data_IF_905998226880
#
_entry.id   IF_905998226880
#
_cell.length_a   1.000
_cell.length_b   1.000
_cell.length_c   1.000
_cell.angle_alpha   90.00
_cell.angle_beta   90.00
_cell.angle_gamma   90.00
#
_symmetry.space_group_name_H-M   'P 1'
#
loop_
_entity.id
_entity.type
_entity.pdbx_description
1 polymer ?
#
# COMPACT_ATOMS: atom_id res chain seq x y z
N UNK A 1 -18.23 -19.80 -19.00
CA UNK A 1 -18.59 -18.89 -18.37
C UNK A 1 -19.30 -18.22 -17.51
N UNK A 2 -18.78 -18.06 -16.51
CA UNK A 2 -19.48 -17.26 -15.57
C UNK A 2 -19.31 -16.06 -15.46
N UNK A 3 -20.08 -15.46 -16.37
CA UNK A 3 -20.00 -13.61 -16.65
C UNK A 3 -19.58 -13.00 -15.11
N UNK A 4 -18.45 -12.80 -14.99
CA UNK A 4 -18.37 -11.56 -14.08
C UNK A 4 -18.94 -10.44 -13.93
N UNK A 5 -19.79 -10.45 -12.76
CA UNK A 5 -20.60 -9.44 -12.80
C UNK A 5 -19.79 -8.71 -11.78
N UNK A 6 -19.20 -7.28 -12.11
CA UNK A 6 -18.37 -6.16 -11.11
C UNK A 6 -20.76 -5.71 -10.61
N UNK A 7 -21.27 -6.32 -9.63
CA UNK A 7 -22.11 -6.14 -9.13
C UNK A 7 -22.26 -4.38 -8.91
N UNK A 8 -22.59 -3.41 -9.72
CA UNK A 8 -23.10 -2.20 -9.21
C UNK A 8 -24.52 -1.77 -8.55
N UNK A 9 -24.36 -1.58 -7.12
CA UNK A 9 -25.80 -1.65 -6.39
C UNK A 9 -26.24 -0.54 -7.43
N UNK A 10 -27.90 -0.61 -7.19
CA UNK A 10 -28.67 0.20 -8.08
C UNK A 10 -28.52 1.70 -7.10
N UNK A 11 -28.15 2.70 -8.52
CA UNK A 11 -28.21 4.23 -7.71
C UNK A 11 -27.20 4.77 -6.89
N UNK A 12 -26.01 4.57 -6.64
CA UNK A 12 -25.07 5.03 -5.17
C UNK A 12 -23.33 5.24 -6.22
N UNK A 13 -23.35 5.15 -7.43
CA UNK A 13 -22.29 5.71 -8.24
C UNK A 13 -21.60 7.05 -8.18
N UNK A 14 -20.78 7.45 -8.21
CA UNK A 14 -20.31 8.62 -8.52
C UNK A 14 -20.17 9.73 -6.72
N UNK A 15 -20.01 8.96 -5.60
CA UNK A 15 -19.98 10.05 -4.64
C UNK A 15 -19.14 10.99 -4.16
N UNK A 16 -17.95 10.73 -5.18
CA UNK A 16 -16.26 11.86 -5.48
C UNK A 16 -17.12 13.20 -5.73
N UNK A 17 -17.91 12.68 -6.59
CA UNK A 17 -18.43 14.14 -7.85
C UNK A 17 -18.96 14.64 -7.12
N UNK A 18 -19.47 14.69 -6.37
CA UNK A 18 -20.43 15.74 -5.15
C UNK A 18 -19.93 16.63 -4.04
N UNK A 19 -18.27 16.88 -4.75
CA UNK A 19 -17.39 17.82 -4.27
C UNK A 19 -16.98 17.75 -2.46
N UNK A 20 -17.23 16.54 -2.17
CA UNK A 20 -17.18 16.19 -0.62
C UNK A 20 -16.32 15.16 -0.16
N UNK A 21 -15.41 15.38 0.57
CA UNK A 21 -14.16 14.72 0.91
C UNK A 21 -14.52 13.05 1.30
N UNK A 22 -14.22 12.03 0.64
CA UNK A 22 -14.73 11.23 0.77
C UNK A 22 -13.21 9.81 1.24
N UNK A 23 -13.09 8.89 2.05
CA UNK A 23 -12.42 7.78 2.71
C UNK A 23 -12.81 6.44 1.61
N UNK A 24 -11.92 6.12 1.17
CA UNK A 24 -11.70 4.95 0.38
C UNK A 24 -11.12 3.81 0.77
N UNK A 25 -11.61 2.77 1.26
CA UNK A 25 -11.29 1.61 2.25
C UNK A 25 -10.90 0.32 1.57
N UNK A 26 -10.06 -0.07 1.69
CA UNK A 26 -9.80 -1.33 0.58
C UNK A 26 -9.87 -2.20 1.85
N UNK A 27 -10.40 -3.20 1.52
CA UNK A 27 -10.92 -4.83 2.55
C UNK A 27 -10.67 -5.71 1.58
N UNK A 28 -9.75 -7.01 2.31
CA UNK A 28 -10.20 -8.07 1.83
C UNK A 28 -9.00 -8.90 2.56
N UNK A 29 -8.93 -10.24 2.65
CA UNK A 29 -8.05 -11.53 3.18
C UNK A 29 -6.09 -10.67 3.15
N UNK A 30 -5.83 -10.83 4.04
CA UNK A 30 -4.26 -10.75 3.83
C UNK A 30 -4.11 -11.60 2.63
N UNK A 31 -3.38 -10.93 1.35
CA UNK A 31 -3.31 -12.10 0.09
C UNK A 31 -4.16 -12.49 -1.06
N UNK A 32 -5.60 -11.38 -0.67
CA UNK A 32 -6.43 -11.41 -1.28
C UNK A 32 -6.43 -10.88 -2.38
N UNK A 33 -5.30 -9.99 -2.83
CA UNK A 33 -5.24 -8.97 -3.96
C UNK A 33 -5.58 -7.68 -3.31
N UNK A 34 -5.60 -7.12 -1.95
CA UNK A 34 -5.65 -5.51 -1.53
C UNK A 34 -4.55 -5.03 -2.00
N UNK A 35 -3.49 -5.67 -2.04
CA UNK A 35 -2.12 -4.59 -2.49
C UNK A 35 -2.59 -4.33 -4.12
N UNK A 36 -3.34 -5.24 -4.85
CA UNK A 36 -3.49 -4.93 -6.24
C UNK A 36 -4.63 -3.35 -6.32
N UNK A 37 -5.59 -3.49 -5.56
CA UNK A 37 -6.50 -2.62 -5.24
C UNK A 37 -5.75 -1.16 -5.24
N UNK A 38 -4.71 -1.54 -4.00
CA UNK A 38 -3.68 -0.09 -3.47
C UNK A 38 -3.23 0.09 -4.60
N UNK A 39 -2.31 -0.38 -5.17
CA UNK A 39 -1.45 0.10 -6.62
C UNK A 39 -2.40 0.40 -8.05
N UNK A 40 -3.45 0.01 -7.85
CA UNK A 40 -4.43 0.86 -9.01
C UNK A 40 -4.94 1.94 -8.72
N UNK A 41 -5.44 2.47 -7.21
CA UNK A 41 -5.91 3.13 -6.88
C UNK A 41 -4.78 4.74 -6.74
N UNK A 42 -3.88 3.90 -6.27
CA UNK A 42 -2.52 5.23 -5.86
C UNK A 42 -2.30 5.60 -7.52
N UNK A 43 -2.09 4.63 -8.55
CA UNK A 43 -2.22 5.21 -10.12
C UNK A 43 -3.32 6.19 -10.25
N UNK A 44 -4.41 6.06 -9.79
CA UNK A 44 -6.03 7.09 -10.65
C UNK A 44 -5.36 8.25 -9.18
N UNK A 45 -4.22 8.21 -9.23
CA UNK A 45 -3.90 9.69 -8.16
C UNK A 45 -4.46 9.72 -6.69
N UNK A 46 -4.96 8.47 -6.37
CA UNK A 46 -5.47 8.48 -4.62
C UNK A 46 -4.38 8.34 -3.80
N UNK A 47 -4.45 9.24 -2.64
CA UNK A 47 -3.70 9.25 -1.57
C UNK A 47 -3.87 8.36 -0.77
N UNK A 48 -2.56 7.70 -0.36
CA UNK A 48 -2.99 6.75 0.70
C UNK A 48 -2.14 6.78 2.09
N UNK A 49 -1.52 8.09 2.47
CA UNK A 49 -0.76 8.95 2.93
C UNK A 49 0.28 8.56 3.21
N UNK A 50 1.28 8.97 4.46
CA UNK A 50 3.04 9.44 3.94
C UNK A 50 3.63 8.05 4.47
N UNK A 51 3.17 7.03 5.31
CA UNK A 51 3.54 5.73 6.15
C UNK A 51 2.78 4.72 5.59
N UNK A 52 3.20 4.50 4.45
CA UNK A 52 3.28 2.68 4.00
C UNK A 52 4.14 2.13 4.20
N UNK A 53 3.68 0.62 4.41
CA UNK A 53 4.49 -0.23 4.38
C UNK A 53 4.53 -1.04 3.25
N UNK A 54 5.88 -1.77 2.56
CA UNK A 54 6.02 -2.87 1.64
C UNK A 54 5.00 -3.32 0.59
N UNK A 55 3.41 -3.11 1.50
CA UNK A 55 2.58 -3.80 0.66
C UNK A 55 1.22 -2.77 0.81
N UNK A 56 1.35 -1.75 0.90
CA UNK A 56 0.83 -0.40 1.04
C UNK A 56 -0.17 -0.43 2.15
N UNK A 57 0.25 -0.90 3.42
CA UNK A 57 -1.02 -0.59 4.66
C UNK A 57 -0.11 0.39 5.51
N UNK A 58 -0.82 1.16 6.18
CA UNK A 58 -1.13 2.01 6.71
C UNK A 58 0.01 1.84 8.23
N UNK A 59 0.95 2.12 8.23
CA UNK A 59 1.56 1.78 9.14
C UNK A 59 1.17 2.52 10.74
N UNK A 60 0.33 3.56 10.79
CA UNK A 60 0.25 4.26 11.62
C UNK A 60 -1.42 3.73 12.41
N UNK A 61 -2.27 2.73 11.33
CA UNK A 61 -3.46 2.02 11.61
C UNK A 61 -2.66 0.49 11.93
N UNK A 62 -2.43 0.22 11.21
CA UNK A 62 -1.41 -1.14 11.85
C UNK A 62 -0.79 -1.04 13.64
N UNK A 63 -0.60 -0.12 13.74
CA UNK A 63 0.09 0.39 14.98
C UNK A 63 -1.02 0.00 16.25
N UNK A 64 -2.50 0.26 15.97
CA UNK A 64 -3.75 0.30 16.71
C UNK A 64 -3.93 -0.63 16.68
N UNK A 65 -4.26 -1.98 15.43
CA UNK A 65 -5.27 -3.07 15.42
C UNK A 65 -4.09 -4.22 15.51
N UNK A 66 -2.72 -4.11 15.05
CA UNK A 66 -1.84 -5.22 15.72
C UNK A 66 -2.11 -5.91 17.06
N UNK A 67 -2.58 -6.87 17.21
CA UNK A 67 -2.82 -6.97 18.82
C UNK A 67 -1.04 -6.99 19.29
N UNK A 68 -1.06 -6.76 20.40
CA UNK A 68 0.13 -6.51 21.25
C UNK A 68 -0.87 -6.88 22.31
N UNK A 69 -0.08 -7.49 23.37
CA UNK A 69 -1.15 -8.49 24.55
C UNK A 69 -1.73 -7.51 25.33
N UNK A 70 -1.09 -6.11 25.36
CA UNK A 70 -2.09 -4.68 25.79
C UNK A 70 -3.22 -4.18 25.14
N UNK A 71 -2.98 -4.47 23.48
CA UNK A 71 -4.20 -3.97 23.15
C UNK A 71 -5.48 -4.49 22.88
N UNK A 72 -5.52 -5.90 23.62
CA UNK A 72 -7.05 -6.58 24.33
C UNK A 72 -7.91 -6.51 25.44
N UNK A 73 -6.84 -5.80 25.74
CA UNK A 73 -7.68 -4.84 27.61
C UNK A 73 -8.95 -4.55 27.18
N UNK A 74 -10.12 -4.70 28.14
CA UNK A 74 -11.18 -4.51 27.16
C UNK A 74 -11.55 -2.46 27.07
N UNK A 75 -10.18 -1.79 28.23
CA UNK A 75 -10.37 -0.05 27.95
C UNK A 75 -10.48 -0.11 26.98
N UNK A 76 -9.06 -0.73 25.95
CA UNK A 76 -8.47 -0.39 24.56
C UNK A 76 -9.53 -0.46 23.33
N UNK A 77 -10.47 -1.68 23.68
CA UNK A 77 -11.46 -1.74 22.99
C UNK A 77 -12.34 -0.64 22.76
N UNK A 78 -12.64 -0.02 23.71
CA UNK A 78 -13.77 1.01 24.08
C UNK A 78 -13.18 1.95 23.42
N UNK A 79 -11.63 2.13 23.92
CA UNK A 79 -11.24 3.73 22.92
C UNK A 79 -10.76 3.49 21.76
N UNK A 80 -10.99 2.53 21.01
CA UNK A 80 -9.86 2.38 19.62
C UNK A 80 -10.81 3.20 18.16
N UNK A 81 -12.47 2.75 18.54
CA UNK A 81 -12.88 3.83 18.03
C UNK A 81 -12.71 5.25 17.63
N UNK A 82 -12.51 5.81 18.55
CA UNK A 82 -11.92 7.18 19.06
C UNK A 82 -10.46 7.24 18.69
N UNK A 83 -9.57 6.51 19.14
CA UNK A 83 -8.23 6.71 18.29
C UNK A 83 -7.99 6.55 16.73
N UNK A 84 -9.02 5.83 16.21
CA UNK A 84 -8.91 5.64 14.82
C UNK A 84 -9.92 7.03 14.32
N UNK A 85 -10.60 7.65 14.72
CA UNK A 85 -11.27 8.53 13.91
C UNK A 85 -10.53 9.78 14.22
N UNK A 86 -9.50 9.75 15.35
CA UNK A 86 -8.52 10.66 15.25
C UNK A 86 -7.83 10.95 14.19
N UNK A 87 -6.98 9.37 13.64
CA UNK A 87 -6.66 9.09 12.73
C UNK A 87 -6.90 9.78 11.11
N UNK A 88 -8.14 9.20 10.93
CA UNK A 88 -9.09 9.60 9.67
C UNK A 88 -9.10 11.10 9.67
N UNK A 89 -9.19 12.12 11.07
CA UNK A 89 -9.58 13.37 10.47
C UNK A 89 -8.24 14.38 10.04
N UNK A 90 -7.17 13.78 11.01
CA UNK A 90 -5.82 14.21 10.45
C UNK A 90 -5.77 14.02 9.29
N UNK A 91 -5.59 12.95 8.67
CA UNK A 91 -5.41 12.61 7.43
C UNK A 91 -6.07 13.13 6.20
N UNK A 92 -7.83 13.07 6.59
CA UNK A 92 -8.82 14.29 5.65
C UNK A 92 -8.28 15.69 5.95
N UNK A 93 -8.02 15.97 7.07
CA UNK A 93 -7.13 17.69 6.79
C UNK A 93 -6.23 17.63 5.91
N UNK A 94 -4.90 16.96 6.07
CA UNK A 94 -3.99 16.33 5.09
C UNK A 94 -4.07 16.67 3.29
N UNK A 95 -5.15 15.53 3.16
CA UNK A 95 -5.19 14.95 1.66
C UNK A 95 -6.63 14.90 1.04
N UNK A 96 -7.42 15.85 2.27
CA UNK A 96 -8.77 16.20 1.53
C UNK A 96 -9.71 14.23 1.79
N UNK A 97 -9.45 14.05 0.53
CA UNK A 97 -10.24 12.72 -0.25
C UNK A 97 -8.77 11.70 0.06
N UNK A 98 -9.25 10.59 1.06
CA UNK A 98 -7.45 9.40 0.92
C UNK A 98 -8.39 8.23 0.79
N UNK A 99 -7.31 6.63 0.61
CA UNK A 99 -7.63 5.87 0.61
C UNK A 99 -6.56 5.19 2.21
N UNK A 100 -7.49 4.34 2.45
CA UNK A 100 -6.33 3.34 3.45
C UNK A 100 -6.60 1.32 3.13
N UNK A 101 -5.53 0.78 3.43
CA UNK A 101 -5.87 -0.68 3.80
C UNK A 101 -5.21 -1.23 4.54
N UNK A 102 -6.07 -1.56 5.42
CA UNK A 102 -5.30 -2.68 6.83
C UNK A 102 -6.10 -3.94 6.98
N UNK A 103 -5.36 -5.37 6.51
CA UNK A 103 -6.03 -6.32 7.12
C UNK A 103 -6.47 -6.75 8.29
N UNK A 104 -5.39 -6.28 8.87
CA UNK A 104 -5.46 -6.37 10.77
C UNK A 104 -7.35 -5.65 11.11
N UNK A 105 -7.63 -4.75 10.50
CA UNK A 105 -8.77 -3.71 10.99
C UNK A 105 -10.01 -4.61 10.47
N UNK A 106 -9.55 -6.32 10.03
CA UNK A 106 -10.99 -6.56 9.47
C UNK A 106 -11.85 -7.10 10.87
N UNK A 107 -11.10 -7.96 11.61
CA UNK A 107 -12.11 -8.34 12.98
C UNK A 107 -12.54 -6.78 14.16
N UNK A 108 -12.58 -5.91 13.63
CA UNK A 108 -12.71 -4.71 14.72
C UNK A 108 -13.83 -3.74 13.14
N UNK A 109 -13.95 -4.45 12.05
CA UNK A 109 -14.81 -3.41 11.04
C UNK A 109 -16.14 -2.78 11.91
N UNK A 110 -17.24 -3.65 12.21
CA UNK A 110 -18.23 -3.71 12.52
C UNK A 110 -18.01 -2.48 14.01
N UNK A 111 -16.95 -2.60 14.50
CA UNK A 111 -16.39 -1.23 15.39
C UNK A 111 -16.42 -0.28 15.13
N UNK A 112 -15.60 -0.08 13.87
CA UNK A 112 -14.81 1.19 13.20
C UNK A 112 -15.24 1.78 12.25
N UNK A 113 -16.12 0.86 11.80
CA UNK A 113 -16.87 1.45 10.16
C UNK A 113 -17.62 2.42 10.08
N UNK A 114 -18.70 3.00 11.65
CA UNK A 114 -19.60 3.51 11.61
C UNK A 114 -19.13 4.78 11.66
N UNK A 115 -17.17 4.85 12.11
CA UNK A 115 -16.09 6.25 12.08
C UNK A 115 -16.02 6.67 10.82
N UNK A 116 -15.91 5.92 10.19
CA UNK A 116 -15.19 6.22 8.66
C UNK A 116 -16.27 7.16 7.85
N UNK A 117 -16.13 8.43 8.32
CA UNK A 117 -16.79 9.71 6.89
C UNK A 117 -17.04 9.24 5.74
N UNK A 118 -17.99 9.60 5.17
CA UNK A 118 -17.75 9.10 3.39
C UNK A 118 -17.84 8.15 3.16
N UNK A 119 -17.64 6.56 3.80
CA UNK A 119 -16.84 5.44 3.24
C UNK A 119 -17.03 5.37 1.78
N UNK A 120 -16.11 4.83 1.51
CA UNK A 120 -16.70 4.27 0.10
C UNK A 120 -15.71 2.51 0.28
N UNK A 121 -16.36 1.15 0.03
CA UNK A 121 -15.32 -0.06 0.60
C UNK A 121 -15.31 -0.21 -1.05
N UNK A 122 -13.67 -0.88 -1.15
CA UNK A 122 -13.62 -1.53 -1.99
C UNK A 122 -13.05 -3.09 -1.84
N UNK A 123 -13.91 -4.08 -1.92
CA UNK A 123 -13.51 -5.60 -1.13
C UNK A 123 -13.02 -6.56 -2.61
N UNK A 124 -11.97 -6.52 -1.91
CA UNK A 124 -11.26 -7.83 -3.27
C UNK A 124 -11.22 -9.28 -2.48
N UNK A 125 -12.26 -10.08 -3.15
CA UNK A 125 -12.50 -11.56 -2.44
C UNK A 125 -11.73 -12.37 -3.28
N UNK A 126 -11.00 -13.61 -2.50
CA UNK A 126 -10.36 -14.29 -3.41
C UNK A 126 -10.62 -15.95 -3.21
N UNK A 127 -10.16 -16.69 -3.78
CA UNK A 127 -10.70 -18.12 -3.01
C UNK A 127 -9.71 -18.29 -1.97
N UNK A 128 -9.99 -18.79 -0.69
CA UNK A 128 -9.62 -19.20 0.74
C UNK A 128 -8.13 -19.95 0.76
N UNK A 129 -8.51 -20.69 -0.48
CA UNK A 129 -7.29 -21.58 -0.08
C UNK A 129 -6.36 -21.15 -1.03
N UNK A 130 -6.28 -20.35 -2.30
CA UNK A 130 -5.85 -19.85 -2.78
C UNK A 130 -4.86 -18.66 -2.38
N UNK A 131 -5.70 -17.94 -1.40
CA UNK A 131 -4.97 -17.18 -0.39
C UNK A 131 -4.06 -17.60 0.78
N UNK A 132 -4.49 -18.57 1.47
CA UNK A 132 -3.46 -19.09 2.84
C UNK A 132 -2.79 -19.87 1.70
N UNK A 133 -2.47 -20.45 0.67
CA UNK A 133 -1.13 -20.94 -0.35
C UNK A 133 -0.39 -19.64 0.09
N UNK A 134 -0.42 -19.08 -0.75
CA UNK A 134 -0.06 -17.43 -1.03
C UNK A 134 0.48 -16.85 0.42
N UNK A 135 -0.33 -16.79 1.62
CA UNK A 135 0.41 -16.74 2.62
C UNK A 135 1.23 -17.62 3.80
N UNK A 136 1.24 -18.67 3.43
CA UNK A 136 2.40 -20.09 3.40
C UNK A 136 3.86 -19.56 3.07
N UNK A 137 3.87 -19.21 2.02
CA UNK A 137 5.19 -19.13 1.13
C UNK A 137 5.91 -17.65 2.30
N UNK A 138 5.54 -16.73 2.36
CA UNK A 138 6.13 -15.75 2.91
C UNK A 138 6.60 -16.25 4.46
N UNK A 139 6.85 -16.69 5.15
CA UNK A 139 7.02 -17.52 6.34
C UNK A 139 6.02 -17.08 7.84
N UNK A 140 5.24 -17.99 8.09
CA UNK A 140 4.81 -18.05 9.31
C UNK A 140 3.68 -19.12 9.60
N UNK A 141 2.31 -18.62 10.08
CA UNK A 141 2.04 -20.02 10.13
C UNK A 141 1.33 -21.34 8.99
N UNK A 142 1.03 -22.86 9.44
CA UNK A 142 0.63 -23.53 8.67
C UNK A 142 -0.40 -23.24 7.99
N UNK A 143 -0.89 -23.76 6.59
CA UNK A 143 -1.96 -23.75 6.21
C UNK A 143 -3.60 -23.65 6.51
N UNK A 144 -3.08 -24.13 8.11
CA UNK A 144 -5.02 -24.76 8.14
C UNK A 144 -5.16 -23.45 9.30
N UNK A 145 -4.12 -22.43 9.81
CA UNK A 145 -4.33 -21.62 10.68
C UNK A 145 -4.55 -20.21 9.60
N UNK A 146 -3.47 -20.57 8.91
CA UNK A 146 -4.00 -18.99 7.34
C UNK A 146 -5.39 -19.69 6.72
N UNK A 147 -5.90 -20.77 6.40
CA UNK A 147 -6.99 -20.61 6.10
C UNK A 147 -8.36 -20.30 6.97
N UNK A 148 -8.21 -20.51 8.65
CA UNK A 148 -8.85 -19.88 9.60
C UNK A 148 -9.25 -18.52 9.65
N UNK A 149 -7.50 -18.04 9.51
CA UNK A 149 -7.66 -16.63 9.53
C UNK A 149 -8.59 -15.92 8.37
N UNK A 150 -8.10 -16.21 7.05
CA UNK A 150 -8.41 -15.73 5.58
C UNK A 150 -10.43 -15.92 5.58
N UNK A 151 -10.73 -17.43 6.31
CA UNK A 151 -12.19 -17.37 6.59
C UNK A 151 -12.68 -16.51 7.46
N UNK A 152 -12.13 -16.42 8.55
CA UNK A 152 -12.61 -15.40 9.87
C UNK A 152 -12.19 -13.86 8.79
N UNK A 153 -10.73 -13.30 8.62
CA UNK A 153 -11.19 -12.12 7.77
C UNK A 153 -12.46 -11.82 7.02
N UNK A 154 -12.85 -13.20 6.00
CA UNK A 154 -13.80 -12.85 5.12
C UNK A 154 -15.27 -12.66 5.34
N UNK A 155 -15.59 -14.04 6.74
CA UNK A 155 -16.87 -13.88 7.78
C UNK A 155 -17.04 -12.09 7.94
N UNK A 156 -15.84 -11.64 8.53
CA UNK A 156 -15.98 -10.38 9.30
C UNK A 156 -16.20 -9.41 7.97
N UNK A 157 -16.06 -9.42 6.65
CA UNK A 157 -16.35 -8.38 5.85
C UNK A 157 -17.46 -8.17 5.58
N UNK A 158 -18.14 -9.94 5.36
CA UNK A 158 -19.41 -10.31 4.73
C UNK A 158 -20.12 -9.63 5.96
N UNK A 159 -19.98 -9.57 7.04
CA UNK A 159 -21.12 -9.13 8.07
C UNK A 159 -20.79 -7.24 7.83
N UNK A 160 -20.20 -6.30 7.60
CA UNK A 160 -19.77 -5.28 7.07
C UNK A 160 -20.89 -5.32 6.03
N UNK A 161 -20.93 -6.19 4.89
CA UNK A 161 -21.20 -5.97 3.43
C UNK A 161 -22.64 -5.73 4.32
N UNK A 162 -23.12 -6.86 4.75
CA UNK A 162 -24.48 -7.21 5.20
C UNK A 162 -25.51 -5.67 6.04
N UNK A 163 -24.81 -5.42 6.39
CA UNK A 163 -25.29 -4.03 7.02
C UNK A 163 -24.59 -2.55 7.17
N UNK A 164 -23.31 -2.20 5.74
CA UNK A 164 -23.59 -1.79 5.60
C UNK A 164 -24.25 -0.52 4.59
N UNK A 165 -24.76 0.37 4.65
CA UNK A 165 -25.46 1.34 3.74
C UNK A 165 -24.75 2.67 2.59
N UNK A 166 -23.67 2.15 2.80
CA UNK A 166 -22.72 2.69 2.39
C UNK A 166 -22.11 2.18 0.82
N UNK A 167 -21.88 2.82 0.12
CA UNK A 167 -21.43 2.30 -1.22
C UNK A 167 -19.85 1.01 -1.23
N UNK A 168 -20.78 0.03 -1.77
CA UNK A 168 -19.26 -1.20 -1.77
C UNK A 168 -18.82 -1.65 -3.24
N UNK A 169 -17.41 -1.70 -3.58
CA UNK A 169 -17.39 -2.31 -5.21
C UNK A 169 -16.97 -3.88 -4.24
N UNK A 170 -17.31 -4.40 -5.13
CA UNK A 170 -16.93 -6.04 -4.46
C UNK A 170 -16.68 -6.70 -6.08
N UNK A 171 -15.52 -7.47 -6.04
CA UNK A 171 -14.55 -7.97 -6.99
C UNK A 171 -14.34 -9.31 -6.76
N UNK A 172 -13.84 -10.31 -7.55
CA UNK A 172 -12.92 -11.39 -7.53
C UNK A 172 -12.16 -11.08 -7.95
N UNK A 173 -10.49 -11.49 -7.15
CA UNK A 173 -8.83 -11.08 -7.35
C UNK A 173 -8.68 -12.01 -8.84
N UNK A 174 -9.35 -12.69 -9.13
CA UNK A 174 -9.22 -13.47 -10.78
C UNK A 174 -9.91 -12.78 -11.52
N UNK A 175 -11.19 -12.11 -11.71
CA UNK A 175 -11.38 -11.28 -12.77
C UNK A 175 -10.49 -10.23 -12.69
N UNK A 176 -9.95 -9.41 -11.38
CA UNK A 176 -9.20 -8.72 -11.27
C UNK A 176 -8.09 -8.58 -12.28
N UNK A 177 -7.67 -9.88 -12.62
CA UNK A 177 -6.42 -9.87 -13.36
C UNK A 177 -6.66 -10.52 -14.92
N UNK A 178 -7.92 -10.80 -14.64
CA UNK A 178 -8.05 -11.25 -16.36
C UNK A 178 -8.56 -10.48 -17.31
N UNK A 179 -9.69 -8.96 -16.45
CA UNK A 179 -9.89 -8.03 -17.07
C UNK A 179 -9.40 -7.04 -16.22
N UNK A 180 -8.24 -6.50 -16.42
CA UNK A 180 -7.88 -4.93 -16.07
C UNK A 180 -8.33 -4.21 -16.04
N UNK A 181 -8.92 -3.64 -17.49
CA UNK A 181 -9.52 -2.54 -18.01
C UNK A 181 -10.83 -2.44 -17.09
N UNK A 182 -11.74 -3.26 -17.09
CA UNK A 182 -12.95 -3.58 -17.12
C UNK A 182 -12.95 -3.25 -15.11
N UNK A 183 -11.82 -3.54 -14.47
CA UNK A 183 -11.36 -3.70 -12.87
C UNK A 183 -10.71 -1.83 -12.85
N UNK A 184 -10.33 -1.20 -13.46
CA UNK A 184 -10.07 0.32 -13.76
C UNK A 184 -11.75 0.71 -13.78
N UNK A 185 -12.38 0.79 -14.47
CA UNK A 185 -13.13 1.68 -14.95
C UNK A 185 -14.04 1.32 -13.81
N UNK A 186 -14.65 0.15 -13.49
CA UNK A 186 -15.11 0.24 -12.17
C UNK A 186 -14.86 0.44 -11.15
N UNK A 187 -13.76 0.41 -10.94
CA UNK A 187 -12.96 1.50 -9.66
C UNK A 187 -13.12 3.34 -9.71
N UNK A 188 -12.81 3.27 -10.61
CA UNK A 188 -13.09 4.92 -11.34
C UNK A 188 -14.30 5.63 -11.25
N UNK A 189 -15.68 4.48 -11.57
CA UNK A 189 -16.53 4.72 -11.58
C UNK A 189 -17.10 4.82 -10.40
N UNK A 190 -16.86 3.60 -10.07
CA UNK A 190 -17.20 4.02 -8.35
C UNK A 190 -16.84 4.62 -7.11
N UNK A 191 -15.69 5.23 -7.28
CA UNK A 191 -14.84 6.05 -6.29
C UNK A 191 -15.51 7.30 -6.75
N UNK A 192 -15.44 7.63 -8.30
CA UNK A 192 -15.81 8.68 -8.92
C UNK A 192 -14.63 9.68 -8.93
N UNK A 193 -13.40 9.55 -9.09
CA UNK A 193 -12.20 9.90 -9.54
C UNK A 193 -12.09 10.24 -11.25
N UNK A 194 -11.52 11.57 -11.30
CA UNK A 194 -11.23 11.94 -12.35
C UNK A 194 -9.91 11.59 -12.65
N UNK A 195 -10.13 10.68 -13.75
CA UNK A 195 -8.55 9.69 -13.85
C UNK A 195 -8.68 9.97 -15.21
N UNK A 196 -6.85 10.56 -15.57
CA UNK A 196 -6.90 10.88 -17.03
C UNK A 196 -6.74 9.51 -17.87
N UNK A 197 -6.71 9.77 -19.24
CA UNK A 197 -6.13 8.57 -20.09
C UNK A 197 -4.78 7.74 -19.70
N UNK A 198 -3.61 8.92 -19.87
CA UNK A 198 -2.14 8.12 -19.16
C UNK A 198 -2.43 7.49 -17.45
N UNK A 199 -2.86 7.90 -16.68
CA UNK A 199 -3.25 7.69 -15.31
C UNK A 199 -4.40 5.92 -15.14
N UNK A 200 -5.43 5.79 -16.31
CA UNK A 200 -6.05 4.76 -16.26
C UNK A 200 -4.90 4.05 -17.14
N UNK A 201 -4.03 4.01 -18.24
CA UNK A 201 -3.18 3.18 -18.93
C UNK A 201 -2.41 2.37 -17.90
N UNK A 202 -1.80 3.30 -17.18
CA UNK A 202 -0.74 3.18 -16.10
C UNK A 202 -1.50 2.07 -14.88
N UNK A 203 -2.61 2.49 -14.75
CA UNK A 203 -2.99 1.60 -13.40
C UNK A 203 -3.38 0.46 -14.36
N UNK A 204 -3.71 -0.30 -15.44
CA UNK A 204 -4.14 -1.42 -16.04
C UNK A 204 -2.85 -1.99 -16.32
N UNK A 205 -1.82 -1.45 -17.29
CA UNK A 205 -0.27 -1.99 -16.55
C UNK A 205 0.00 -2.43 -15.64
N UNK A 206 -0.29 -2.14 -14.75
CA UNK A 206 -0.01 -2.05 -13.35
C UNK A 206 -0.17 -3.54 -13.19
N UNK A 207 -1.52 -3.85 -13.61
CA UNK A 207 -1.91 -5.19 -13.27
C UNK A 207 -1.16 -5.82 -14.36
N UNK A 208 -0.23 -7.50 -13.54
CA UNK A 208 0.34 -8.14 -14.71
C UNK A 208 -0.76 -9.50 -14.54
N UNK A 209 -0.90 -9.95 -15.79
CA UNK A 209 -1.89 -11.35 -16.22
C UNK A 209 -1.05 -12.66 -15.79
N UNK A 210 0.18 -12.48 -15.80
CA UNK A 210 0.77 -14.02 -15.63
C UNK A 210 1.57 -13.67 -13.98
N UNK A 211 1.78 -12.63 -13.83
CA UNK A 211 2.54 -12.81 -12.03
C UNK A 211 1.14 -11.87 -10.75
N UNK A 212 0.49 -11.24 -11.32
CA UNK A 212 -0.54 -10.77 -10.26
C UNK A 212 -0.49 -9.26 -10.91
N UNK A 213 0.56 -8.37 -10.11
CA UNK A 213 0.52 -6.98 -10.37
C UNK A 213 2.08 -6.31 -10.60
N UNK A 214 2.42 -5.26 -10.48
CA UNK A 214 3.61 -4.99 -10.10
C UNK A 214 4.15 -4.37 -8.88
N UNK A 215 5.05 -4.34 -8.17
CA UNK A 215 5.62 -3.30 -6.45
C UNK A 215 4.23 -2.17 -6.45
N UNK A 216 3.82 -2.20 -5.42
CA UNK A 216 2.54 -1.11 -4.85
C UNK A 216 3.91 -0.05 -4.15
N UNK A 217 5.30 -0.43 -3.75
CA UNK A 217 5.83 0.50 -3.27
C UNK A 217 6.20 1.63 -4.37
N UNK A 218 6.13 2.59 -3.96
CA UNK A 218 6.33 4.16 -4.88
C UNK A 218 8.13 4.11 -4.60
N UNK A 219 9.03 4.59 -3.64
CA UNK A 219 10.08 4.06 -3.51
C UNK A 219 10.66 2.76 -3.43
N UNK A 220 11.44 2.13 -4.26
CA UNK A 220 11.78 0.84 -3.78
C UNK A 220 13.46 0.74 -4.26
N UNK A 221 14.63 0.08 -3.13
CA UNK A 221 15.73 0.12 -3.81
C UNK A 221 16.28 -0.39 -2.59
N UNK A 222 17.89 -0.47 -2.40
CA UNK A 222 18.73 -0.74 -1.66
C UNK A 222 19.85 0.20 -1.41
N UNK A 223 19.94 -0.34 0.06
CA UNK A 223 21.91 0.25 0.22
C UNK A 223 22.54 -0.77 0.46
N UNK A 224 23.63 -1.11 -0.52
CA UNK A 224 24.72 -1.77 -0.26
C UNK A 224 25.37 -1.58 0.64
N UNK A 225 25.71 -0.58 0.79
CA UNK A 225 26.97 -0.30 1.62
C UNK A 225 26.98 1.46 2.36
N UNK A 226 27.26 1.29 3.61
CA UNK A 226 27.11 2.42 4.81
C UNK A 226 28.00 2.24 5.06
N UNK A 227 29.21 3.29 5.67
CA UNK A 227 30.48 3.62 6.12
C UNK A 227 30.46 5.05 6.60
N UNK A 228 30.76 5.20 7.72
CA UNK A 228 31.08 7.07 8.35
C UNK A 228 31.34 8.37 7.18
N UNK A 229 31.68 7.40 6.13
CA UNK A 229 32.21 8.55 4.94
C UNK A 229 31.11 8.53 3.88
N UNK A 230 30.20 7.87 4.27
CA UNK A 230 29.02 7.80 2.62
C UNK A 230 27.83 6.38 2.93
N UNK A 231 27.46 6.49 1.86
CA UNK A 231 26.40 5.18 1.78
C UNK A 231 26.45 5.41 -0.08
N UNK A 232 26.08 4.01 -0.58
CA UNK A 232 25.95 3.75 -2.04
C UNK A 232 25.05 2.92 -1.87
N UNK A 233 23.62 2.76 -3.23
CA UNK A 233 22.97 2.07 -3.94
C UNK A 233 22.39 2.45 -4.33
N UNK A 234 21.11 1.78 -4.77
CA UNK A 234 20.08 1.99 -5.96
C UNK A 234 18.85 2.66 -5.31
N UNK A 235 18.09 3.59 -6.06
CA UNK A 235 16.67 4.11 -5.85
C UNK A 235 15.64 4.16 -6.57
N UNK A 236 14.64 3.30 -6.89
CA UNK A 236 13.76 4.19 -7.94
C UNK A 236 12.16 3.98 -7.81
N UNK A 237 11.71 5.19 -8.15
CA UNK A 237 10.16 5.53 -8.09
C UNK A 237 9.19 4.53 -9.01
N UNK A 238 8.91 3.41 -8.71
CA UNK A 238 7.80 2.96 -9.86
C UNK A 238 6.72 3.89 -10.37
N UNK A 239 6.47 4.95 -9.87
CA UNK A 239 5.11 5.55 -10.52
C UNK A 239 6.39 6.72 -11.71
N UNK A 240 7.60 7.04 -11.71
CA UNK A 240 8.03 7.58 -12.20
C UNK A 240 9.26 7.17 -13.11
N UNK A 241 9.36 7.80 -14.25
CA UNK A 241 10.92 6.80 -15.07
C UNK A 241 11.79 8.68 -14.72
N UNK A 242 12.38 9.19 -13.56
CA UNK A 242 12.94 10.29 -13.20
C UNK A 242 14.07 9.63 -12.45
N UNK A 243 15.09 10.43 -12.33
CA UNK A 243 16.07 9.89 -11.40
C UNK A 243 15.00 10.25 -9.74
N UNK A 244 15.67 9.83 -8.92
CA UNK A 244 14.85 9.67 -7.49
C UNK A 244 16.12 10.77 -6.52
N UNK A 245 16.01 11.86 -6.42
CA UNK A 245 16.28 13.03 -5.01
C UNK A 245 16.06 12.49 -3.98
N UNK A 246 16.96 12.03 -2.91
CA UNK A 246 16.85 11.00 -1.55
C UNK A 246 17.99 12.23 -0.87
N UNK A 247 17.11 11.97 0.57
CA UNK A 247 17.45 12.77 1.66
C UNK A 247 18.09 11.85 2.32
N UNK A 248 19.21 11.97 3.23
CA UNK A 248 20.16 10.95 4.10
C UNK A 248 19.88 11.60 5.33
N UNK A 249 19.37 10.93 6.18
CA UNK A 249 18.72 11.97 7.97
C UNK A 249 19.31 11.14 8.84
N UNK A 250 19.51 11.62 9.57
CA UNK A 250 20.12 10.94 10.73
C UNK A 250 20.16 12.17 12.61
N UNK A 251 19.13 11.77 13.24
CA UNK A 251 18.88 12.10 14.45
C UNK A 251 17.69 13.92 14.03
N UNK A 252 16.99 13.34 13.35
CA UNK A 252 16.26 14.16 12.64
C UNK A 252 16.84 15.64 11.55
N UNK A 253 17.65 15.40 11.34
CA UNK A 253 18.57 16.20 10.53
C UNK A 253 18.82 15.90 9.03
N UNK A 254 18.81 16.31 8.19
CA UNK A 254 19.42 16.23 7.10
C UNK A 254 20.48 16.50 6.46
N UNK A 255 21.47 15.32 6.67
CA UNK A 255 22.41 15.11 6.76
C UNK A 255 23.75 15.45 5.17
N UNK A 256 23.07 15.10 4.44
CA UNK A 256 23.22 15.16 2.79
C UNK A 256 22.45 14.67 1.90
N UNK A 257 21.93 15.08 0.98
CA UNK A 257 20.91 15.11 -0.25
C UNK A 257 21.80 14.18 -1.45
N UNK A 258 21.28 13.74 -2.66
CA UNK A 258 22.39 13.06 -3.85
C UNK A 258 21.24 12.95 -4.69
N UNK A 259 21.15 12.44 -5.65
CA UNK A 259 20.16 11.96 -6.94
C UNK A 259 20.33 10.63 -7.00
N UNK A 260 19.31 9.37 -7.22
CA UNK A 260 19.62 8.38 -8.07
C UNK A 260 19.61 8.18 -9.45
N UNK A 261 20.89 8.55 -10.12
CA UNK A 261 20.70 8.68 -11.48
C UNK A 261 22.19 8.01 -12.16
N UNK A 262 22.58 7.44 -11.09
CA UNK A 262 23.66 6.50 -12.09
C UNK A 262 23.79 5.02 -13.01
N UNK A 263 24.02 4.98 -13.57
CA UNK A 263 23.96 3.97 -14.37
C UNK A 263 24.40 2.73 -13.34
N UNK A 264 23.06 1.44 -13.42
CA UNK A 264 22.94 0.05 -12.92
C UNK A 264 22.27 -0.74 -13.92
N UNK A 265 23.21 -1.53 -14.65
CA UNK A 265 23.15 -2.13 -16.00
C UNK A 265 22.17 -3.61 -15.37
N UNK A 266 22.87 -3.70 -13.42
CA UNK A 266 22.07 -5.07 -12.82
C UNK A 266 20.43 -4.62 -13.00
N UNK A 267 20.40 -3.84 -12.59
CA UNK A 267 19.22 -3.17 -11.68
C UNK A 267 18.21 -2.89 -13.39
N UNK A 268 18.68 -2.85 -14.49
CA UNK A 268 18.14 -2.53 -15.80
C UNK A 268 17.56 -3.70 -16.29
N UNK A 269 18.72 -4.87 -16.07
CA UNK A 269 18.37 -6.50 -16.56
C UNK A 269 17.23 -6.66 -15.79
N UNK A 270 17.09 -6.77 -14.92
CA UNK A 270 16.03 -7.02 -13.68
C UNK A 270 14.30 -6.67 -14.32
N UNK A 271 14.55 -5.18 -15.33
CA UNK A 271 13.49 -4.60 -15.76
C UNK A 271 13.20 -3.58 -14.90
N UNK A 272 13.87 -3.43 -13.45
CA UNK A 272 12.88 -2.57 -12.30
C UNK A 272 13.25 -1.16 -12.45
N UNK A 273 14.02 -0.60 -13.36
CA UNK A 273 14.34 0.76 -13.85
C UNK A 273 14.23 0.64 -15.50
N UNK A 274 13.54 1.58 -16.10
CA UNK A 274 13.37 1.66 -17.65
C UNK A 274 15.24 1.93 -18.40
N UNK A 275 15.74 2.96 -17.33
CA UNK A 275 17.34 3.16 -18.37
C UNK A 275 18.13 2.86 -17.34
N UNK A 276 18.19 1.78 -16.23
CA UNK A 276 19.14 1.76 -15.02
C UNK A 276 19.76 2.93 -14.71
N UNK A 277 19.01 3.94 -14.91
CA UNK A 277 19.78 4.93 -14.34
C UNK A 277 19.07 5.35 -12.80
N UNK A 278 19.53 4.59 -11.83
CA UNK A 278 18.77 4.48 -10.80
C UNK A 278 20.01 4.34 -9.36
N UNK A 279 21.36 4.18 -9.44
CA UNK A 279 22.26 4.51 -8.69
C UNK A 279 22.53 5.90 -7.72
N UNK A 280 22.86 5.55 -6.58
CA UNK A 280 23.15 6.45 -5.68
C UNK A 280 24.68 6.77 -5.33
N UNK A 281 25.32 7.57 -4.41
CA UNK A 281 26.34 7.18 -3.78
C UNK A 281 26.66 8.99 -3.26
N UNK A 282 25.92 9.02 -2.26
CA UNK A 282 26.28 9.70 -0.51
C UNK A 282 27.72 10.06 0.16
N UNK A 283 28.26 11.51 -0.12
CA UNK A 283 29.31 11.28 0.75
C UNK A 283 28.89 12.05 2.47
N UNK A 284 29.01 11.94 3.26
CA UNK A 284 29.37 12.47 4.46
C UNK A 284 30.28 13.72 5.20
N UNK A 285 29.64 14.61 4.68
CA UNK A 285 31.05 15.26 4.92
C UNK A 285 30.44 16.28 6.31
N UNK A 286 31.01 16.39 7.83
CA UNK A 286 31.52 15.57 8.62
C UNK A 286 31.46 14.02 8.15
N UNK A 287 32.50 13.09 8.44
CA UNK A 287 31.82 11.63 8.34
C UNK A 287 30.92 11.60 9.81
N UNK A 288 30.13 10.50 10.25
CA UNK A 288 28.87 10.14 10.52
C UNK A 288 29.11 9.64 12.20
N UNK A 289 29.58 9.63 12.94
CA UNK A 289 29.23 8.21 14.14
C UNK A 289 28.75 7.64 13.94
N UNK A 290 29.25 6.47 15.18
CA UNK A 290 28.57 5.19 15.14
C UNK A 290 27.09 4.88 15.33
N UNK A 291 26.58 6.57 16.52
CA UNK A 291 25.48 6.65 17.03
C UNK A 291 24.21 7.09 15.56
N UNK A 292 24.94 8.04 14.73
CA UNK A 292 24.45 8.98 13.16
C UNK A 292 23.84 7.68 13.33
N UNK A 293 24.90 6.35 12.29
CA UNK A 293 24.47 5.56 11.44
C UNK A 293 23.78 4.46 11.91
N UNK A 294 23.26 4.33 13.29
CA UNK A 294 22.19 3.56 13.73
C UNK A 294 20.73 3.94 13.52
N UNK A 295 21.16 5.30 13.54
CA UNK A 295 19.41 6.31 13.05
C UNK A 295 19.12 6.50 12.04
N UNK A 296 20.52 6.73 11.12
CA UNK A 296 20.51 6.70 9.62
C UNK A 296 19.33 6.37 9.00
N UNK A 297 18.39 7.48 7.96
CA UNK A 297 17.44 6.99 7.23
C UNK A 297 17.45 7.85 5.90
N UNK A 298 17.07 7.13 4.85
CA UNK A 298 16.99 7.72 3.34
C UNK A 298 15.64 7.63 3.09
N UNK A 299 15.15 8.74 2.22
CA UNK A 299 13.87 9.37 2.15
C UNK A 299 14.17 9.96 0.51
N UNK A 300 12.92 10.28 -0.42
CA UNK A 300 13.22 11.09 -1.03
C UNK A 300 12.62 12.06 -0.72
N UNK A 301 12.96 13.44 -1.50
CA UNK A 301 13.17 14.86 -1.02
C UNK A 301 11.73 15.51 -1.66
N UNK A 302 11.33 14.84 -2.40
CA UNK A 302 9.86 15.42 -2.77
C UNK A 302 8.69 15.01 -2.00
N UNK A 303 8.59 13.65 -2.41
CA UNK A 303 7.15 13.16 -1.09
C UNK A 303 7.97 12.69 0.30
N UNK A 304 8.91 12.53 0.64
CA UNK A 304 9.27 12.14 1.84
C UNK A 304 9.03 10.33 2.15
N UNK A 305 9.22 9.80 0.94
CA UNK A 305 8.84 8.57 1.34
C UNK A 305 9.86 7.64 1.56
N UNK A 306 10.16 6.55 2.12
CA UNK A 306 11.39 5.92 3.46
C UNK A 306 11.88 5.08 2.30
N UNK A 307 13.33 4.85 2.17
CA UNK A 307 13.73 3.57 1.65
C UNK A 307 13.93 2.73 2.00
N UNK A 308 12.64 1.64 2.43
CA UNK A 308 13.10 0.40 3.08
C UNK A 308 14.22 -0.59 2.63
N UNK A 309 15.37 -0.34 3.35
CA UNK A 309 16.13 -1.41 3.04
C UNK A 309 15.88 -3.08 2.92
N UNK A 310 15.91 -3.50 1.90
CA UNK A 310 16.11 -5.33 2.17
C UNK A 310 16.79 -5.85 2.25
N UNK A 311 17.09 -6.48 3.41
CA UNK A 311 17.88 -7.20 3.77
C UNK A 311 17.68 -8.37 2.45
N UNK A 312 18.49 -8.94 2.31
CA UNK A 312 18.76 -10.40 1.43
C UNK A 312 19.20 -10.36 -0.18
N UNK A 313 20.47 -10.89 -1.03
CA UNK A 313 20.49 -11.41 -1.97
C UNK A 313 20.54 -10.75 -3.47
N UNK A 314 21.02 -9.58 -3.64
CA UNK A 314 21.62 -9.29 -5.02
C UNK A 314 22.70 -9.45 -5.09
N UNK A 315 23.86 -10.55 -4.38
CA UNK A 315 24.60 -11.36 -5.02
C UNK A 315 24.59 -12.86 -5.04
N UNK A 316 24.04 -13.05 -5.64
CA UNK A 316 23.89 -14.65 -6.13
C UNK A 316 23.51 -14.68 -7.69
N UNK A 317 24.81 -14.15 -8.23
CA UNK A 317 25.87 -14.72 -9.18
C UNK A 317 26.65 -13.60 -10.13
#
# INVERSE_FOLDING_TARGET
MLATTFNLPDGKAGLLSRGGHSTVVVLGAGRSGTTMTVGILQRMGLEFGDRLNAVGEDVDLIARFKPTGRAMLPWNLVRLPFRFAAILKRRRAQFGTFAFKCPYMNPFLLLVAPRIPNAIYIVVMRNPLQTSLSGERYVGPPLTARLLETVVAELCIALLLRLTKRPVLIYPYEAGVAEPEKLVDAIATYTGLAVSEPARRDAEAFVAPNSGYKSVRRLVGHIEAITPHGARGWAVDTFADTPVPLAFIADGRTITETVADRQRDDVAELALHPTGRCGFVASFDPPLSEAQLKTLRVRTTDTGYELLNRPGNAAAR
#
